data_IF_057951891490
#
_entry.id   IF_057951891490
#
_cell.length_a   1.000
_cell.length_b   1.000
_cell.length_c   1.000
_cell.angle_alpha   90.00
_cell.angle_beta   90.00
_cell.angle_gamma   90.00
#
_symmetry.space_group_name_H-M   'P 1'
#
loop_
_entity.id
_entity.type
_entity.pdbx_description
1 polymer ?
#
# COMPACT_ATOMS: atom_id res chain seq x y z
N UNK A 1 16.33 17.75 -7.49
CA UNK A 1 15.15 18.72 -7.68
C UNK A 1 14.23 17.80 -6.32
N UNK A 2 14.04 18.28 -5.29
CA UNK A 2 13.43 17.32 -3.96
C UNK A 2 11.86 16.43 -4.76
N UNK A 3 11.94 15.26 -4.20
CA UNK A 3 10.54 14.61 -5.04
C UNK A 3 9.22 14.86 -3.80
N UNK A 4 9.81 15.36 -2.84
CA UNK A 4 8.75 16.45 -1.43
C UNK A 4 8.47 17.66 -2.23
N UNK A 5 9.42 18.67 -2.97
CA UNK A 5 8.82 19.73 -3.15
C UNK A 5 7.59 19.46 -4.77
N UNK A 6 7.61 18.55 -5.80
CA UNK A 6 6.80 18.20 -6.07
C UNK A 6 5.52 17.62 -5.92
N UNK A 7 5.29 17.27 -4.80
CA UNK A 7 3.70 16.80 -4.07
C UNK A 7 3.87 17.33 -2.82
N UNK A 8 2.70 18.29 -2.59
CA UNK A 8 2.51 18.49 -0.96
C UNK A 8 1.95 17.92 -0.43
N UNK A 9 2.15 17.99 0.80
CA UNK A 9 1.67 16.85 2.15
C UNK A 9 0.32 17.16 2.16
N UNK A 10 -0.56 17.02 1.42
CA UNK A 10 -1.96 16.87 2.16
C UNK A 10 -2.51 15.97 2.40
N UNK A 11 -1.19 15.19 3.45
CA UNK A 11 -2.26 14.52 4.78
C UNK A 11 -2.67 12.55 4.62
N UNK A 12 -2.49 11.80 5.40
CA UNK A 12 -3.35 10.69 5.46
C UNK A 12 -4.52 10.43 4.76
N UNK A 13 -5.29 11.45 4.93
CA UNK A 13 -6.94 10.92 4.22
C UNK A 13 -6.47 10.78 2.80
N UNK A 14 -6.32 11.70 1.94
CA UNK A 14 -6.21 11.77 0.98
C UNK A 14 -5.20 10.94 0.00
N UNK A 15 -4.51 10.45 0.71
CA UNK A 15 -3.16 9.98 0.39
C UNK A 15 -4.42 7.68 0.77
N UNK A 16 -5.13 7.99 1.74
CA UNK A 16 -5.97 6.87 2.02
C UNK A 16 -6.94 6.57 0.62
N UNK A 17 -7.15 7.58 -0.01
CA UNK A 17 -8.06 7.58 -0.98
C UNK A 17 -8.13 7.31 -2.25
N UNK A 18 -6.98 7.93 -2.23
CA UNK A 18 -5.63 7.58 -3.90
C UNK A 18 -5.74 6.47 -3.86
N UNK A 19 -4.89 5.51 -2.67
CA UNK A 19 -4.54 4.28 -2.65
C UNK A 19 -5.75 3.30 -2.80
N UNK A 20 -7.20 3.66 -2.04
CA UNK A 20 -8.04 2.80 -2.30
C UNK A 20 -8.23 2.87 -3.84
N UNK A 21 -8.60 3.95 -4.47
CA UNK A 21 -8.77 3.75 -5.82
C UNK A 21 -8.11 3.29 -6.64
N UNK A 22 -6.85 2.95 -6.32
CA UNK A 22 -5.16 2.55 -7.59
C UNK A 22 -5.43 1.12 -7.04
N UNK A 23 -6.17 0.63 -5.70
CA UNK A 23 -5.98 -0.57 -5.25
C UNK A 23 -6.82 -1.17 -5.65
N UNK A 24 -8.20 -0.67 -6.04
CA UNK A 24 -9.62 -1.25 -6.56
C UNK A 24 -9.11 -1.47 -7.84
N UNK A 25 -8.86 -0.05 -8.70
CA UNK A 25 -8.20 -0.43 -9.80
C UNK A 25 -7.15 -1.35 -10.53
N UNK A 26 -5.85 -1.69 -9.86
CA UNK A 26 -4.96 -2.61 -9.77
C UNK A 26 -5.74 -3.90 -9.85
N UNK A 27 -6.46 -4.60 -8.30
CA UNK A 27 -6.82 -5.76 -7.91
C UNK A 27 -7.84 -6.25 -9.17
N UNK A 28 -8.54 -5.82 -10.06
CA UNK A 28 -9.22 -5.80 -11.11
C UNK A 28 -8.00 -6.72 -12.07
N UNK A 29 -6.74 -6.71 -12.01
CA UNK A 29 -5.79 -7.52 -12.69
C UNK A 29 -5.48 -9.16 -12.17
N UNK A 30 -6.11 -9.08 -11.10
CA UNK A 30 -6.35 -10.25 -9.99
C UNK A 30 -3.92 -11.03 -9.68
N UNK A 31 -3.66 -9.90 -9.83
CA UNK A 31 -1.77 -9.72 -9.66
C UNK A 31 -1.75 -9.27 -7.97
N UNK A 32 -1.73 -10.07 -7.47
CA UNK A 32 -1.71 -9.80 -5.82
C UNK A 32 -0.57 -8.92 -5.61
N UNK A 33 0.64 -9.15 -6.33
CA UNK A 33 2.09 -7.98 -6.06
C UNK A 33 1.26 -6.79 -6.46
N UNK A 34 0.57 -6.42 -7.52
CA UNK A 34 0.45 -5.35 -7.80
C UNK A 34 0.02 -4.50 -6.41
N UNK A 35 -0.57 -4.97 -5.40
CA UNK A 35 -0.68 -4.10 -3.86
C UNK A 35 0.34 -3.33 -3.17
N UNK A 36 1.52 -4.27 -3.41
CA UNK A 36 2.79 -3.43 -3.35
C UNK A 36 2.55 -1.85 -3.97
N UNK A 37 2.76 -1.61 -5.16
CA UNK A 37 2.68 -0.88 -6.29
C UNK A 37 1.73 -0.04 -6.04
N UNK A 38 0.21 -0.11 -5.53
CA UNK A 38 -1.01 0.42 -4.82
C UNK A 38 -0.78 1.08 -3.60
N UNK A 39 0.01 0.68 -3.03
CA UNK A 39 0.52 1.12 -1.38
C UNK A 39 1.54 2.36 -1.77
N UNK A 40 2.29 1.78 -2.75
CA UNK A 40 3.65 3.16 -2.92
C UNK A 40 3.04 4.71 -3.26
N UNK A 41 1.74 4.46 -3.57
CA UNK A 41 1.18 5.88 -3.55
C UNK A 41 1.17 6.69 -2.58
N UNK A 42 0.38 6.10 -1.76
CA UNK A 42 0.53 6.41 -0.44
C UNK A 42 2.32 7.07 0.10
N UNK A 43 3.43 6.62 -0.11
CA UNK A 43 4.41 7.38 0.11
C UNK A 43 4.84 8.94 -0.57
N UNK A 44 3.80 9.20 -1.74
CA UNK A 44 4.07 10.55 -2.51
C UNK A 44 3.24 11.70 -1.61
N UNK A 45 2.20 10.99 -0.79
CA UNK A 45 1.42 12.50 -0.33
C UNK A 45 1.69 12.46 0.70
N UNK A 46 2.59 11.67 1.87
CA UNK A 46 3.22 11.36 3.60
C UNK A 46 4.76 11.77 3.58
N UNK A 47 4.50 12.39 4.65
CA UNK A 47 6.15 12.83 4.51
C UNK A 47 6.49 12.28 5.56
N UNK A 48 6.28 11.29 7.05
CA UNK A 48 6.18 9.82 7.35
C UNK A 48 5.92 8.54 7.47
N UNK A 49 7.20 8.17 7.14
CA UNK A 49 7.13 6.63 6.72
C UNK A 49 5.84 5.80 7.53
N UNK A 50 5.90 6.05 9.22
CA UNK A 50 4.82 4.76 9.59
C UNK A 50 3.27 5.57 9.28
N UNK A 51 3.40 6.83 8.61
CA UNK A 51 2.23 7.86 8.07
C UNK A 51 1.52 7.19 6.81
N UNK A 52 2.93 7.12 5.66
CA UNK A 52 2.51 6.36 4.62
C UNK A 52 2.81 4.78 4.62
N UNK A 53 3.31 4.09 5.77
CA UNK A 53 2.54 2.69 6.18
C UNK A 53 1.09 2.48 6.67
N UNK A 54 0.46 3.46 7.47
CA UNK A 54 -0.99 3.31 7.79
C UNK A 54 -1.81 3.75 6.57
N UNK A 55 -1.41 4.89 5.46
CA UNK A 55 -2.13 5.20 4.72
C UNK A 55 -2.36 4.14 3.67
N UNK A 56 -1.03 3.07 3.36
CA UNK A 56 -0.81 2.13 2.06
C UNK A 56 -1.69 1.42 2.84
N UNK A 57 -1.81 0.76 4.08
CA UNK A 57 -2.24 -0.20 4.86
C UNK A 57 -3.69 -0.20 4.77
N UNK A 58 -4.43 1.27 5.02
CA UNK A 58 -5.62 1.19 4.87
C UNK A 58 -6.25 1.50 3.91
N UNK A 59 -5.93 1.84 2.75
CA UNK A 59 -6.23 2.06 1.80
C UNK A 59 -6.68 0.57 0.62
N UNK A 60 -4.81 -0.16 1.05
CA UNK A 60 -5.43 -1.18 0.01
C UNK A 60 -6.36 -2.18 1.29
N UNK A 61 -6.44 -2.36 2.50
CA UNK A 61 -6.96 -3.10 3.56
C UNK A 61 -9.20 -2.73 2.95
N UNK A 62 -9.15 -1.61 2.66
CA UNK A 62 -10.31 -1.01 2.71
C UNK A 62 -10.76 -1.67 1.00
N UNK A 63 -9.79 -1.20 0.10
CA UNK A 63 -10.06 -2.05 -1.60
C UNK A 63 -10.22 -3.68 -1.40
N UNK A 64 -9.84 -4.28 -0.71
CA UNK A 64 -10.11 -5.72 -0.15
C UNK A 64 -10.70 -5.97 0.28
N UNK A 65 -11.54 -5.49 0.93
CA UNK A 65 -13.00 -5.46 2.00
C UNK A 65 -13.68 -5.33 1.24
N UNK A 66 -13.35 -4.45 0.30
CA UNK A 66 -15.10 -3.72 -0.33
C UNK A 66 -15.26 -4.73 -1.73
N UNK A 67 -13.99 -5.73 -2.19
CA UNK A 67 -13.83 -6.77 -2.68
C UNK A 67 -14.45 -7.85 -2.62
N UNK A 68 -14.02 -8.58 -1.04
CA UNK A 68 -14.66 -9.53 0.05
C UNK A 68 -16.04 -9.47 -0.16
N UNK A 69 -16.83 -8.35 0.13
CA UNK A 69 -18.01 -7.68 0.62
C UNK A 69 -19.04 -7.60 -1.11
N UNK A 70 -18.24 -7.56 -1.84
CA UNK A 70 -18.63 -7.72 -3.53
C UNK A 70 -18.91 -9.31 -4.09
N UNK A 71 -17.73 -9.50 -3.70
CA UNK A 71 -17.44 -11.57 -3.94
C UNK A 71 -19.00 -12.48 -2.80
N UNK A 72 -18.85 -12.06 -1.75
CA UNK A 72 -19.47 -12.13 -0.85
C UNK A 72 -21.07 -12.24 -1.34
N UNK A 73 -21.43 -11.20 -2.03
CA UNK A 73 -23.16 -11.15 -2.16
C UNK A 73 -23.29 -11.45 -3.65
N UNK A 74 -21.78 -11.40 -4.45
CA UNK A 74 -22.31 -12.13 -6.18
C UNK A 74 -21.93 -13.38 -6.24
N UNK A 75 -21.14 -14.36 -5.57
CA UNK A 75 -20.53 -15.33 -5.81
C UNK A 75 -20.33 -16.37 -5.03
N UNK A 76 -20.95 -15.76 -3.68
CA UNK A 76 -20.72 -16.93 -3.07
C UNK A 76 -19.72 -17.53 -2.37
N UNK A 77 -18.73 -16.51 -2.19
CA UNK A 77 -17.11 -16.39 -1.57
C UNK A 77 -16.96 -17.35 -0.63
N UNK A 78 -18.02 -17.14 0.05
CA UNK A 78 -17.92 -17.72 1.61
C UNK A 78 -17.99 -19.11 1.56
N UNK A 79 -18.66 -19.73 0.42
CA UNK A 79 -18.55 -21.24 0.28
C UNK A 79 -17.06 -21.72 -0.40
N UNK A 80 -16.51 -20.54 -1.59
CA UNK A 80 -15.24 -20.98 -1.73
C UNK A 80 -14.31 -20.69 -0.78
N UNK A 81 -14.36 -20.40 0.14
CA UNK A 81 -13.15 -19.66 1.65
C UNK A 81 -13.38 -20.82 2.39
N UNK A 82 -15.00 -21.45 2.45
CA UNK A 82 -15.08 -23.02 3.54
C UNK A 82 -14.17 -23.66 2.74
N UNK A 83 -14.38 -24.06 1.62
CA UNK A 83 -14.01 -25.14 0.58
C UNK A 83 -12.67 -25.62 0.61
N UNK A 84 -11.62 -23.92 1.27
CA UNK A 84 -10.62 -24.13 1.19
C UNK A 84 -10.15 -24.01 2.68
N UNK A 85 -11.26 -23.75 3.16
CA UNK A 85 -10.75 -24.15 5.06
C UNK A 85 -10.78 -25.41 5.25
N UNK A 86 -11.76 -25.79 4.77
CA UNK A 86 -12.01 -27.92 4.87
C UNK A 86 -11.14 -28.31 4.46
N UNK A 87 -9.96 -28.35 2.97
CA UNK A 87 -9.18 -28.83 3.50
C UNK A 87 -7.58 -28.65 4.20
N UNK A 88 -7.99 -27.79 4.83
CA UNK A 88 -6.92 -27.27 6.00
C UNK A 88 -7.57 -27.98 7.08
N UNK A 89 -8.69 -28.70 7.54
CA UNK A 89 -8.89 -28.75 8.29
C UNK A 89 -10.11 -28.05 9.21
N UNK A 90 -10.27 -27.00 8.67
CA UNK A 90 -10.79 -25.73 9.26
C UNK A 90 -11.95 -25.91 9.13
N UNK A 91 -13.09 -26.87 9.30
CA UNK A 91 -14.08 -26.42 8.77
C UNK A 91 -14.90 -25.38 9.73
N UNK A 92 -16.17 -24.70 9.05
CA UNK A 92 -16.39 -23.11 9.69
C UNK A 92 -15.57 -21.79 9.78
N UNK A 93 -14.34 -22.11 9.17
CA UNK A 93 -13.30 -21.32 9.25
C UNK A 93 -13.55 -19.99 8.03
N UNK A 94 -14.10 -20.29 6.79
CA UNK A 94 -14.36 -19.24 5.87
C UNK A 94 -13.97 -18.01 5.73
N UNK A 95 -14.89 -17.45 7.71
CA UNK A 95 -14.65 -15.97 8.16
C UNK A 95 -13.01 -15.54 8.34
N UNK A 96 -12.40 -16.73 8.98
CA UNK A 96 -10.92 -16.03 9.02
C UNK A 96 -10.44 -16.24 8.28
N UNK A 97 -10.83 -17.34 6.81
CA UNK A 97 -9.74 -17.16 5.85
C UNK A 97 -9.69 -15.59 5.34
N UNK A 98 -10.96 -15.49 4.99
CA UNK A 98 -11.34 -13.56 4.51
C UNK A 98 -10.47 -12.51 5.37
N UNK A 99 -10.74 -12.63 6.84
CA UNK A 99 -10.08 -11.58 8.36
C UNK A 99 -8.51 -11.54 7.69
N UNK A 100 -8.15 -13.14 7.58
CA UNK A 100 -6.38 -13.43 7.00
C UNK A 100 -6.00 -12.71 5.91
N UNK A 101 -6.79 -12.93 4.82
CA UNK A 101 -6.32 -12.56 3.16
C UNK A 101 -6.28 -10.76 3.48
N UNK A 102 -7.61 -10.28 4.43
CA UNK A 102 -7.34 -8.77 4.72
C UNK A 102 -5.90 -8.29 5.33
N UNK A 103 -5.95 -8.82 6.28
CA UNK A 103 -4.98 -8.59 6.86
C UNK A 103 -3.75 -8.47 6.08
N UNK A 104 -3.76 -9.35 5.49
CA UNK A 104 -2.05 -10.17 4.41
C UNK A 104 -1.66 -8.99 3.55
N UNK A 105 -2.59 -8.54 3.08
CA UNK A 105 -2.31 -7.34 1.61
C UNK A 105 -2.85 -5.88 2.36
N UNK A 106 -3.50 -5.58 3.35
CA UNK A 106 -3.17 -4.28 4.38
C UNK A 106 -2.10 -4.25 4.25
N UNK A 107 -1.00 -5.01 4.97
CA UNK A 107 0.11 -4.90 5.20
C UNK A 107 0.84 -5.16 4.49
N UNK A 108 0.62 -5.61 2.96
CA UNK A 108 1.16 -5.40 2.03
C UNK A 108 1.03 -4.08 1.34
N UNK A 109 0.18 -3.33 1.25
CA UNK A 109 -0.17 -1.96 0.84
C UNK A 109 1.04 -1.51 1.80
N UNK A 110 0.64 -1.48 3.31
CA UNK A 110 1.92 -0.78 4.06
C UNK A 110 3.21 -1.11 4.05
N UNK A 111 3.80 -1.98 3.58
CA UNK A 111 4.73 -2.60 2.97
C UNK A 111 5.27 -1.73 2.10
N UNK A 112 4.16 -1.72 0.88
CA UNK A 112 4.53 -0.72 -0.69
C UNK A 112 4.48 0.37 0.12
N UNK A 113 4.22 1.26 0.75
CA UNK A 113 4.29 2.55 0.86
C UNK A 113 5.50 3.06 2.10
N UNK A 114 5.67 1.87 2.93
CA UNK A 114 6.44 2.27 3.92
C UNK A 114 8.04 2.48 3.05
N UNK A 115 8.36 1.27 2.27
CA UNK A 115 9.27 0.92 1.19
C UNK A 115 9.78 2.13 0.47
N UNK A 116 8.85 2.47 -0.26
CA UNK A 116 8.51 3.63 -0.94
C UNK A 116 8.83 5.18 -0.51
N UNK A 117 8.56 5.28 0.95
CA UNK A 117 9.14 6.08 1.25
C UNK A 117 10.67 6.51 1.84
N UNK A 118 11.26 5.29 2.51
CA UNK A 118 12.39 5.17 2.57
C UNK A 118 13.43 5.20 1.46
N UNK A 119 13.00 4.86 0.16
CA UNK A 119 13.57 5.33 -0.99
C UNK A 119 13.78 6.29 -1.47
N UNK A 120 12.52 7.12 -1.23
CA UNK A 120 12.30 8.51 -1.99
C UNK A 120 13.38 9.09 -0.65
N UNK A 121 13.36 9.20 0.81
CA UNK A 121 14.33 9.86 1.30
C UNK A 121 15.58 9.58 1.66
N UNK A 122 16.32 8.11 0.60
CA UNK A 122 17.51 8.08 0.48
C UNK A 122 18.01 9.00 -0.59
N UNK A 123 16.58 8.82 -1.80
CA UNK A 123 16.99 9.50 -2.86
C UNK A 123 17.53 10.88 -2.43
N UNK A 124 16.73 11.50 -1.80
CA UNK A 124 16.73 13.01 -1.62
C UNK A 124 17.85 13.36 -0.96
N UNK A 125 18.38 12.46 0.45
CA UNK A 125 19.67 12.56 0.85
C UNK A 125 21.28 12.84 0.05
N UNK A 126 20.56 11.59 -1.20
CA UNK A 126 22.09 11.57 -2.04
C UNK A 126 22.55 12.60 -3.09
N UNK A 127 20.67 13.69 -3.39
CA UNK A 127 21.14 14.59 -3.81
C UNK A 127 21.52 16.10 -3.21
N UNK A 128 21.54 16.20 -2.25
CA UNK A 128 22.18 16.75 -1.40
C UNK A 128 23.54 17.16 -1.12
N UNK A 129 23.72 16.08 -0.54
CA UNK A 129 25.45 15.95 -0.47
C UNK A 129 25.89 16.24 -2.09
N UNK A 130 25.62 15.57 -3.26
CA UNK A 130 26.15 16.12 -4.50
C UNK A 130 26.36 17.46 -4.53
N UNK A 131 25.34 18.03 -3.95
CA UNK A 131 24.86 19.82 -4.12
C UNK A 131 25.99 20.57 -3.31
N UNK A 132 26.03 20.05 -2.04
CA UNK A 132 27.24 21.02 -1.25
C UNK A 132 29.01 20.51 -1.94
N UNK A 133 28.95 19.38 -2.04
CA UNK A 133 30.43 18.85 -2.52
C UNK A 133 30.55 19.92 -3.69
N UNK A 134 29.49 20.11 -4.61
CA UNK A 134 30.20 20.72 -5.73
C UNK A 134 30.32 22.63 -5.43
N UNK A 135 29.60 22.76 -4.23
CA UNK A 135 29.57 24.57 -3.80
C UNK A 135 30.77 24.83 -3.28
N UNK A 136 31.50 23.07 -2.63
CA UNK A 136 32.67 24.05 -1.89
C UNK A 136 34.01 24.05 -2.59
N UNK A 137 33.85 22.89 -3.71
CA UNK A 137 34.90 23.17 -5.03
C UNK A 137 34.89 24.17 -5.73
N UNK A 138 33.98 25.22 -6.14
CA UNK A 138 33.71 26.35 -6.47
C UNK A 138 34.56 27.41 -5.60
N UNK A 139 35.09 27.36 -4.33
CA UNK A 139 35.22 28.03 -3.15
C UNK A 139 36.44 28.34 -2.89
N UNK A 140 37.23 27.46 -3.46
CA UNK A 140 38.49 26.50 -3.43
C UNK A 140 39.28 26.78 -4.62
#
# INVERSE_FOLDING_TARGET
MRIDDMFPETGVLPAVAVVFVVALALEMTGVWLMMLVAGAFAALFTRRAIASFLAGATGVGMAWLAIFVYLIATAHALEVAEFFAGLLGLTGAGTAVIAVSVLIGSLLGGCGAFRTRLLIEVWDSSESTTAEDLAHQDRG
#
